data_IF_060332661383
#
_entry.id   IF_060332661383
#
_cell.length_a   1.000
_cell.length_b   1.000
_cell.length_c   1.000
_cell.angle_alpha   90.00
_cell.angle_beta   90.00
_cell.angle_gamma   90.00
#
_symmetry.space_group_name_H-M   'P 1'
#
loop_
_entity.id
_entity.type
_entity.pdbx_description
1 polymer ?
#
# COMPACT_ATOMS: atom_id res chain seq x y z
N UNK A 1 14.53 -23.77 -10.20
CA UNK A 1 12.82 -23.25 -9.82
C UNK A 1 12.56 -24.20 -8.80
N UNK A 2 13.16 -24.07 -7.06
CA UNK A 2 13.00 -24.30 -6.48
C UNK A 2 11.81 -25.48 -5.88
N UNK A 3 11.32 -26.44 -5.47
CA UNK A 3 10.14 -27.19 -4.95
C UNK A 3 9.34 -25.51 -3.87
N UNK A 4 9.88 -25.07 -3.24
CA UNK A 4 9.97 -24.12 -2.03
C UNK A 4 9.06 -23.02 -2.90
N UNK A 5 9.88 -22.55 -4.81
CA UNK A 5 8.97 -21.69 -4.92
C UNK A 5 7.62 -22.39 -5.88
N UNK A 6 7.34 -23.34 -5.95
CA UNK A 6 6.30 -23.86 -6.43
C UNK A 6 4.91 -24.11 -5.50
N UNK A 7 5.48 -24.32 -4.44
CA UNK A 7 4.50 -24.22 -3.50
C UNK A 7 3.92 -22.80 -3.17
N UNK A 8 4.92 -21.86 -3.06
CA UNK A 8 4.79 -20.49 -2.78
C UNK A 8 3.55 -19.57 -3.79
N UNK A 9 4.31 -19.96 -5.21
CA UNK A 9 2.90 -20.01 -6.30
C UNK A 9 1.35 -20.09 -6.38
N UNK A 10 1.50 -21.63 -5.93
CA UNK A 10 0.29 -22.37 -5.80
C UNK A 10 -0.77 -21.54 -4.10
N UNK A 11 0.14 -21.31 -3.25
CA UNK A 11 -0.14 -20.87 -1.91
C UNK A 11 -1.10 -19.53 -2.69
N UNK A 12 0.01 -18.63 -3.28
CA UNK A 12 -0.61 -16.88 -3.98
C UNK A 12 -1.42 -17.58 -5.02
N UNK A 13 -1.89 -18.23 -5.29
CA UNK A 13 -2.82 -18.66 -6.36
C UNK A 13 -4.06 -19.02 -5.62
N UNK A 14 -3.85 -19.90 -4.47
CA UNK A 14 -5.32 -20.06 -3.97
C UNK A 14 -5.45 -19.23 -3.22
N UNK A 15 -4.56 -18.06 -2.72
CA UNK A 15 -5.29 -17.21 -1.97
C UNK A 15 -5.85 -16.01 -2.32
N UNK A 16 -5.38 -15.79 -4.00
CA UNK A 16 -6.20 -14.51 -5.13
C UNK A 16 -7.51 -14.87 -5.51
N UNK A 17 -7.46 -16.71 -5.13
CA UNK A 17 -8.40 -17.49 -5.91
C UNK A 17 -10.01 -16.97 -4.57
N UNK A 18 -9.08 -16.76 -3.48
CA UNK A 18 -10.10 -16.98 -1.71
C UNK A 18 -10.55 -15.20 -2.15
N UNK A 19 -9.44 -14.46 -2.14
CA UNK A 19 -9.71 -13.14 -1.94
C UNK A 19 -10.68 -12.69 -2.81
N UNK A 20 -10.53 -13.15 -4.19
CA UNK A 20 -11.65 -12.48 -5.22
C UNK A 20 -12.52 -13.72 -5.34
N UNK A 21 -12.96 -14.35 -4.49
CA UNK A 21 -14.14 -15.00 -4.31
C UNK A 21 -14.94 -13.93 -3.34
N UNK A 22 -14.41 -14.33 -2.75
CA UNK A 22 -14.41 -13.22 -0.76
C UNK A 22 -15.12 -12.26 -1.77
N UNK A 23 -14.76 -10.90 -2.36
CA UNK A 23 -14.94 -9.77 -2.89
C UNK A 23 -16.58 -10.22 -4.11
N UNK A 24 -16.41 -11.09 -4.87
CA UNK A 24 -17.60 -10.93 -5.17
C UNK A 24 -18.32 -11.64 -4.40
N UNK A 25 -18.30 -12.21 -3.78
CA UNK A 25 -19.50 -13.05 -2.76
C UNK A 25 -20.12 -11.52 -1.98
N UNK A 26 -19.17 -10.70 -1.32
CA UNK A 26 -19.67 -9.43 -0.89
C UNK A 26 -20.28 -8.54 -1.61
N UNK A 27 -19.90 -8.55 -3.29
CA UNK A 27 -20.28 -7.87 -4.13
C UNK A 27 -21.95 -8.73 -4.44
N UNK A 28 -22.17 -9.78 -4.45
CA UNK A 28 -23.66 -10.08 -4.58
C UNK A 28 -24.27 -10.09 -3.85
N UNK A 29 -23.99 -10.41 -2.15
CA UNK A 29 -24.55 -9.99 -0.84
C UNK A 29 -25.47 -8.62 -0.93
N UNK A 30 -24.38 -7.88 -1.55
CA UNK A 30 -24.64 -6.25 -1.06
C UNK A 30 -25.35 -5.59 -2.45
N UNK A 31 -25.62 -6.34 -3.46
CA UNK A 31 -26.11 -6.09 -5.26
C UNK A 31 -27.37 -4.70 -4.39
N UNK A 32 -28.38 -5.41 -3.69
CA UNK A 32 -28.93 -5.25 -3.90
C UNK A 32 -28.94 -3.45 -2.78
N UNK A 33 -27.80 -3.34 -2.21
CA UNK A 33 -27.50 -1.88 -1.52
C UNK A 33 -26.94 -1.09 -2.13
N UNK A 34 -26.65 -1.33 -3.43
CA UNK A 34 -26.22 -0.29 -4.72
C UNK A 34 -24.34 0.18 -3.80
N UNK A 35 -24.05 -0.74 -2.97
CA UNK A 35 -22.79 -0.50 -2.10
C UNK A 35 -21.13 -0.13 -2.80
N UNK A 36 -21.32 -0.61 -4.16
CA UNK A 36 -20.61 -0.43 -5.49
C UNK A 36 -20.34 1.34 -5.56
N UNK A 37 -21.35 1.82 -5.67
CA UNK A 37 -21.36 3.38 -6.23
C UNK A 37 -20.62 4.08 -4.71
N UNK A 38 -20.89 3.67 -3.45
CA UNK A 38 -19.61 4.51 -2.44
C UNK A 38 -17.60 3.89 -3.06
N UNK A 39 -17.76 3.16 -3.74
CA UNK A 39 -16.08 2.68 -4.10
C UNK A 39 -16.01 3.91 -5.13
N UNK A 40 -16.73 4.25 -5.91
CA UNK A 40 -17.08 5.12 -7.22
C UNK A 40 -16.83 6.50 -6.50
N UNK A 41 -17.07 6.72 -5.29
CA UNK A 41 -17.59 8.01 -4.70
C UNK A 41 -19.14 8.90 -5.35
N UNK A 42 -19.44 7.88 -5.86
CA UNK A 42 -21.07 7.90 -6.18
C UNK A 42 -21.92 7.78 -4.74
N UNK A 43 -23.21 8.05 -4.78
CA UNK A 43 -24.10 7.87 -4.00
C UNK A 43 -24.33 6.88 -4.07
N UNK A 44 -24.82 5.69 -3.03
CA UNK A 44 -25.76 4.70 -3.10
C UNK A 44 -27.06 4.51 -3.12
N UNK A 45 -28.30 4.30 -3.47
CA UNK A 45 -29.51 4.90 -4.14
C UNK A 45 -30.40 4.64 -2.98
N UNK A 46 -29.99 4.57 -1.84
CA UNK A 46 -30.70 4.06 -0.62
C UNK A 46 -30.60 5.21 0.58
N UNK A 47 -31.98 5.71 0.97
CA UNK A 47 -31.65 6.92 1.89
C UNK A 47 -31.78 5.99 3.85
N UNK A 48 -30.13 6.09 3.84
CA UNK A 48 -29.49 5.85 5.30
C UNK A 48 -29.17 6.65 5.82
N UNK A 49 -30.28 6.68 6.89
CA UNK A 49 -30.38 8.50 7.76
C UNK A 49 -29.23 7.81 9.41
N UNK A 50 -29.14 6.60 9.45
CA UNK A 50 -28.89 5.98 10.57
C UNK A 50 -27.26 5.81 10.81
N UNK A 51 -26.76 6.42 12.41
CA UNK A 51 -25.59 5.92 12.30
C UNK A 51 -24.78 4.97 11.85
N UNK A 52 -25.17 3.78 12.27
CA UNK A 52 -24.87 2.62 12.34
C UNK A 52 -24.87 1.79 11.22
N UNK A 53 -25.80 2.40 10.25
CA UNK A 53 -25.67 2.13 8.60
C UNK A 53 -24.57 2.59 7.89
N UNK A 54 -23.97 4.11 8.38
CA UNK A 54 -23.00 4.74 7.92
C UNK A 54 -21.80 3.68 8.24
N UNK A 55 -21.50 3.59 9.23
CA UNK A 55 -20.70 2.94 9.67
C UNK A 55 -20.74 1.48 9.33
N UNK A 56 -21.46 0.79 9.06
CA UNK A 56 -21.43 -0.45 8.14
C UNK A 56 -21.15 -0.10 6.60
N UNK A 57 -21.41 0.95 5.98
CA UNK A 57 -21.28 0.74 4.40
C UNK A 57 -19.67 1.41 4.48
N UNK A 58 -19.11 2.08 5.81
CA UNK A 58 -17.69 2.62 5.46
C UNK A 58 -16.67 1.60 5.99
N UNK A 59 -17.43 0.76 6.68
CA UNK A 59 -16.86 -1.09 7.12
C UNK A 59 -16.42 -1.61 6.21
N UNK A 60 -17.56 -2.11 5.35
CA UNK A 60 -17.60 -2.79 4.09
C UNK A 60 -17.13 -2.67 3.06
N UNK A 61 -17.04 -1.25 2.36
CA UNK A 61 -16.01 -0.74 1.45
C UNK A 61 -14.51 -0.33 1.91
N UNK A 62 -14.15 -0.30 2.83
CA UNK A 62 -12.98 -0.41 3.36
C UNK A 62 -12.39 -1.62 3.48
N UNK A 63 -12.73 -2.88 3.96
CA UNK A 63 -12.60 -4.25 3.81
C UNK A 63 -12.85 -4.88 2.36
N UNK A 64 -13.80 -4.17 1.40
CA UNK A 64 -13.96 -4.71 -0.28
C UNK A 64 -12.40 -4.03 -0.52
N UNK A 65 -11.76 -2.91 -0.12
CA UNK A 65 -10.90 -2.34 -0.63
C UNK A 65 -9.67 -3.17 -0.28
N UNK A 66 -9.36 -3.16 0.87
CA UNK A 66 -8.53 -4.17 1.57
C UNK A 66 -8.19 -4.89 0.49
N UNK A 67 -9.48 -6.62 0.21
CA UNK A 67 -9.48 -7.25 -0.45
C UNK A 67 -8.86 -7.35 -2.00
N UNK A 68 -9.31 -5.93 -2.67
CA UNK A 68 -9.00 -5.98 -3.99
C UNK A 68 -7.34 -5.60 -3.74
N UNK A 69 -7.17 -4.28 -3.11
CA UNK A 69 -5.78 -4.20 -3.29
C UNK A 69 -4.52 -5.26 -2.66
N UNK A 70 -4.76 -6.58 -1.84
CA UNK A 70 -4.58 -7.51 -1.48
C UNK A 70 -4.34 -8.11 -2.90
N UNK A 71 -5.23 -8.59 -3.46
CA UNK A 71 -5.46 -9.46 -4.55
C UNK A 71 -4.43 -8.46 -5.71
N UNK A 72 -4.43 -7.77 -6.15
CA UNK A 72 -3.28 -6.87 -7.07
C UNK A 72 -2.12 -6.75 -6.54
N UNK A 73 -1.62 -7.01 -4.86
CA UNK A 73 -0.29 -7.38 -4.69
C UNK A 73 0.06 -8.77 -4.74
N UNK A 74 -0.85 -10.10 -4.67
CA UNK A 74 -0.62 -11.26 -5.04
C UNK A 74 -0.61 -11.27 -6.63
N UNK A 75 -1.21 -10.62 -7.44
CA UNK A 75 -1.21 -10.33 -8.62
C UNK A 75 0.49 -10.28 -9.13
N UNK A 76 0.62 -9.13 -8.66
CA UNK A 76 2.19 -8.45 -8.61
C UNK A 76 3.19 -9.71 -8.29
N UNK A 77 3.06 -10.46 -7.35
CA UNK A 77 3.78 -12.06 -7.18
C UNK A 77 4.09 -12.70 -8.18
N UNK A 78 2.74 -12.89 -8.40
CA UNK A 78 2.85 -14.15 -9.74
C UNK A 78 3.17 -13.68 -11.05
N UNK A 79 3.68 -12.21 -11.55
CA UNK A 79 4.13 -11.75 -12.46
C UNK A 79 5.52 -12.75 -12.97
N UNK A 80 5.78 -13.06 -13.98
CA UNK A 80 7.36 -13.69 -14.13
C UNK A 80 8.58 -12.87 -13.70
N UNK A 81 9.33 -13.06 -13.93
CA UNK A 81 10.94 -12.45 -13.50
C UNK A 81 11.16 -11.10 -14.90
N UNK A 82 11.00 -12.59 -16.20
CA UNK A 82 10.75 -11.79 -17.43
C UNK A 82 10.18 -10.15 -17.52
N UNK A 83 8.67 -10.00 -16.62
CA UNK A 83 7.87 -8.77 -17.05
C UNK A 83 8.79 -7.84 -15.81
N UNK A 84 9.00 -8.44 -14.82
CA UNK A 84 8.82 -7.36 -13.60
C UNK A 84 10.31 -7.85 -12.75
N UNK A 85 10.81 -6.98 -12.87
CA UNK A 85 12.03 -8.13 -11.48
C UNK A 85 11.85 -7.74 -10.25
N UNK A 86 12.42 -8.46 -9.76
CA UNK A 86 11.91 -8.48 -8.04
C UNK A 86 12.30 -6.97 -7.35
N UNK A 87 13.36 -6.27 -8.10
CA UNK A 87 13.86 -5.24 -7.59
C UNK A 87 12.69 -4.43 -7.51
N UNK A 88 11.99 -4.38 -8.64
CA UNK A 88 10.27 -3.48 -9.42
C UNK A 88 9.42 -3.83 -8.70
N UNK A 89 9.07 -5.17 -7.96
CA UNK A 89 8.46 -5.75 -7.52
C UNK A 89 7.95 -4.81 -6.05
N UNK A 90 9.17 -4.84 -5.30
CA UNK A 90 8.85 -3.74 -4.21
C UNK A 90 8.46 -2.51 -4.41
N UNK A 91 9.00 -1.52 -5.53
CA UNK A 91 8.74 -0.66 -5.41
C UNK A 91 6.73 -0.38 -6.25
N UNK A 92 6.07 -1.26 -6.83
CA UNK A 92 5.02 -1.54 -7.17
C UNK A 92 4.07 -2.08 -5.73
N UNK A 93 4.69 -2.83 -4.87
CA UNK A 93 4.10 -2.98 -3.68
C UNK A 93 3.89 -1.55 -2.70
N UNK A 94 4.98 -0.66 -2.56
CA UNK A 94 5.07 0.06 -1.92
C UNK A 94 4.34 1.56 -2.80
N UNK A 95 4.03 1.25 -4.02
CA UNK A 95 3.18 2.33 -4.84
C UNK A 95 1.42 2.25 -4.57
N UNK A 96 1.58 0.81 -4.50
CA UNK A 96 0.08 0.30 -4.16
C UNK A 96 -0.41 -0.07 -3.24
N UNK A 97 0.58 0.02 -2.11
CA UNK A 97 -0.20 0.23 -0.68
C UNK A 97 -0.59 2.00 -0.38
N UNK A 98 0.29 3.02 -0.81
CA UNK A 98 -0.04 4.11 -0.66
C UNK A 98 -1.25 4.66 -1.30
N UNK A 99 -1.53 4.02 -2.37
CA UNK A 99 -3.00 4.11 -3.50
C UNK A 99 -3.87 3.76 -2.46
N UNK A 100 -4.10 2.51 -2.06
CA UNK A 100 -5.28 2.37 -1.48
C UNK A 100 -5.18 2.92 0.29
N UNK A 101 -4.14 3.43 0.97
CA UNK A 101 -4.67 4.24 1.64
C UNK A 101 -4.89 5.44 1.28
N UNK A 102 -4.58 5.94 0.44
CA UNK A 102 -5.38 7.16 -0.01
C UNK A 102 -7.21 7.01 -0.34
N UNK A 103 -7.05 6.00 -0.63
CA UNK A 103 -8.16 5.93 -2.10
C UNK A 103 -9.20 5.37 -0.09
N UNK A 104 -8.47 4.46 0.59
CA UNK A 104 -9.59 4.35 2.00
C UNK A 104 -9.56 5.30 2.60
N UNK A 105 -9.09 6.89 2.59
CA UNK A 105 -9.32 8.03 3.36
C UNK A 105 -10.28 8.86 2.87
N UNK A 106 -10.65 8.40 1.15
CA UNK A 106 -11.26 9.45 0.16
C UNK A 106 -13.15 8.68 0.47
N UNK A 107 -13.16 7.36 0.11
CA UNK A 107 -13.89 6.79 0.19
C UNK A 107 -15.30 6.79 1.23
N UNK A 108 -15.17 7.30 2.88
CA UNK A 108 -15.82 7.29 3.91
C UNK A 108 -16.47 9.11 3.55
N UNK A 109 -15.74 10.03 3.11
CA UNK A 109 -16.00 11.35 2.56
C UNK A 109 -17.32 11.33 2.54
N UNK A 110 -17.70 11.10 0.87
CA UNK A 110 -19.24 11.04 0.79
C UNK A 110 -20.18 10.45 1.39
N UNK A 111 -20.19 9.67 2.46
CA UNK A 111 -21.03 8.76 3.00
C UNK A 111 -20.88 9.85 4.42
N UNK A 112 -19.57 10.17 5.14
CA UNK A 112 -20.06 11.43 6.07
C UNK A 112 -20.51 12.41 5.83
N UNK A 113 -20.17 12.56 4.89
CA UNK A 113 -20.73 14.04 4.75
C UNK A 113 -22.18 14.22 4.33
N UNK A 114 -23.06 13.44 3.36
CA UNK A 114 -24.38 13.14 3.96
C UNK A 114 -24.71 13.06 5.21
N UNK A 115 -24.53 12.18 5.76
CA UNK A 115 -24.52 11.79 6.98
C UNK A 115 -24.79 13.22 8.12
N UNK A 116 -23.94 13.67 8.16
CA UNK A 116 -23.62 15.09 8.68
C UNK A 116 -24.16 15.99 8.60
N UNK A 117 -24.61 16.09 7.08
CA UNK A 117 -25.80 17.30 6.52
C UNK A 117 -27.23 16.70 6.79
N UNK A 118 -27.72 15.55 6.26
CA UNK A 118 -28.73 15.13 6.39
C UNK A 118 -29.70 14.52 7.66
N UNK A 119 -28.39 14.69 9.12
CA UNK A 119 -28.95 14.48 10.18
C UNK A 119 -29.60 15.85 11.22
N UNK A 120 -29.28 17.06 9.85
CA UNK A 120 -29.65 18.68 10.43
C UNK A 120 -31.28 18.59 9.96
N UNK A 121 -32.14 17.86 9.19
CA UNK A 121 -33.29 17.70 8.93
C UNK A 121 -33.98 17.79 10.09
N UNK A 122 -33.66 17.82 11.33
CA UNK A 122 -34.58 17.82 12.15
C UNK A 122 -35.08 18.91 11.86
N UNK A 123 -37.02 19.34 12.06
CA UNK A 123 -37.49 20.35 12.04
C UNK A 123 -37.08 22.20 12.62
N UNK A 124 -36.07 21.92 13.07
CA UNK A 124 -35.72 22.97 13.84
C UNK A 124 -34.26 23.58 13.13
N UNK A 125 -34.26 25.27 12.66
CA UNK A 125 -33.32 25.88 12.46
C UNK A 125 -31.95 25.56 12.82
N UNK A 126 -31.76 25.32 14.36
CA UNK A 126 -30.91 25.02 14.79
C UNK A 126 -30.29 23.88 14.59
N UNK A 127 -31.40 22.47 14.18
CA UNK A 127 -30.67 21.32 13.54
C UNK A 127 -29.71 21.38 12.06
N UNK A 128 -30.33 22.35 11.27
CA UNK A 128 -29.69 22.55 9.95
C UNK A 128 -28.48 23.50 10.00
N UNK A 129 -28.29 23.95 11.23
CA UNK A 129 -27.01 25.02 11.32
C UNK A 129 -26.37 23.95 11.85
N UNK A 130 -26.25 23.31 12.67
CA UNK A 130 -25.36 22.41 13.15
C UNK A 130 -24.62 21.90 12.42
N UNK A 131 -25.70 20.76 11.39
CA UNK A 131 -25.19 19.87 10.72
C UNK A 131 -24.14 19.92 9.59
N UNK A 132 -25.07 21.36 8.85
CA UNK A 132 -23.68 22.17 8.19
C UNK A 132 -22.66 22.40 8.84
N UNK A 133 -22.56 22.86 10.29
CA UNK A 133 -20.84 23.20 10.94
C UNK A 133 -20.52 21.99 10.96
N UNK A 134 -20.74 21.17 11.46
CA UNK A 134 -20.45 19.44 11.56
C UNK A 134 -19.76 18.99 10.33
N UNK A 135 -20.25 19.10 9.11
CA UNK A 135 -20.14 18.71 7.73
C UNK A 135 -18.92 19.76 7.37
N UNK A 136 -18.67 21.22 7.56
CA UNK A 136 -17.61 21.64 7.15
C UNK A 136 -16.27 21.36 8.36
N UNK A 137 -16.68 21.33 9.71
CA UNK A 137 -15.69 20.81 10.35
C UNK A 137 -14.93 19.57 9.73
N UNK A 138 -15.64 18.28 9.50
CA UNK A 138 -15.44 17.04 9.14
C UNK A 138 -14.53 17.39 7.86
N UNK A 139 -15.06 18.50 6.70
CA UNK A 139 -14.12 18.74 5.86
C UNK A 139 -12.77 19.67 6.42
N UNK A 140 -12.51 20.16 6.40
CA UNK A 140 -11.84 21.10 7.33
C UNK A 140 -10.55 20.07 7.38
N UNK A 141 -10.81 18.99 8.62
CA UNK A 141 -10.39 17.93 8.91
C UNK A 141 -9.65 16.96 8.17
N UNK A 142 -10.38 16.74 7.34
CA UNK A 142 -10.29 15.93 6.48
C UNK A 142 -8.77 16.09 5.40
N UNK A 143 -9.08 17.56 5.17
CA UNK A 143 -8.45 18.20 4.10
C UNK A 143 -7.03 18.32 4.39
N UNK A 144 -7.35 18.76 6.29
CA UNK A 144 -5.86 18.85 6.51
C UNK A 144 -5.31 17.20 6.81
N UNK A 145 -6.19 16.15 6.87
CA UNK A 145 -5.36 14.99 6.74
C UNK A 145 -5.00 14.33 5.16
N UNK A 146 -5.43 15.12 4.89
CA UNK A 146 -5.13 15.16 3.04
C UNK A 146 -3.48 15.36 3.10
N UNK A 147 -3.42 16.81 3.51
CA UNK A 147 -2.03 17.38 3.12
C UNK A 147 -1.27 16.93 3.61
N UNK A 148 -1.17 16.73 5.60
CA UNK A 148 -0.63 15.81 5.36
C UNK A 148 0.11 14.92 5.21
N UNK A 149 -0.76 13.92 4.61
CA UNK A 149 0.03 12.38 4.02
C UNK A 149 0.31 12.92 2.31
N UNK A 150 -0.53 13.78 1.63
CA UNK A 150 0.75 14.26 0.62
C UNK A 150 1.89 14.49 0.53
N UNK A 151 2.69 14.43 1.60
CA UNK A 151 3.95 14.71 1.29
C UNK A 151 4.66 13.09 1.39
N UNK A 152 3.53 12.34 1.99
CA UNK A 152 4.73 10.94 1.98
C UNK A 152 4.22 9.84 0.58
N UNK A 153 2.90 10.84 -0.26
CA UNK A 153 2.47 10.26 -1.47
C UNK A 153 3.83 10.86 -2.24
N UNK A 154 4.04 12.25 -2.28
CA UNK A 154 4.63 12.50 -2.87
C UNK A 154 6.11 11.92 -2.92
N UNK A 155 6.71 12.04 -1.46
CA UNK A 155 8.16 10.83 -1.26
C UNK A 155 8.23 9.44 -2.45
N UNK A 156 6.51 8.76 -1.95
CA UNK A 156 6.71 7.36 -2.36
C UNK A 156 6.48 7.13 -4.41
N UNK A 157 5.73 8.39 -4.55
CA UNK A 157 5.89 8.67 -5.82
C UNK A 157 7.18 9.19 -6.77
N UNK A 158 8.20 10.27 -5.87
CA UNK A 158 9.60 9.93 -6.43
C UNK A 158 10.51 8.91 -6.52
N UNK A 159 10.44 8.10 -4.91
CA UNK A 159 10.69 6.86 -5.40
C UNK A 159 10.76 5.90 -6.18
N UNK A 160 9.68 5.60 -6.08
CA UNK A 160 8.75 4.71 -7.82
C UNK A 160 9.34 5.05 -9.29
N UNK A 161 9.69 6.51 -9.44
CA UNK A 161 10.12 7.26 -10.79
C UNK A 161 11.52 7.46 -10.82
N UNK A 162 12.27 7.49 -9.48
CA UNK A 162 13.59 7.84 -9.75
C UNK A 162 14.41 6.00 -9.21
N UNK A 163 13.93 5.32 -8.71
CA UNK A 163 14.06 4.20 -8.42
C UNK A 163 15.92 3.95 -7.88
N UNK A 164 15.96 4.53 -6.62
CA UNK A 164 17.32 5.27 -6.47
C UNK A 164 18.32 3.37 -6.04
N UNK A 165 19.42 4.15 -6.82
CA UNK A 165 20.48 3.04 -6.72
C UNK A 165 21.25 3.31 -5.48
N UNK A 166 21.86 1.92 -4.77
CA UNK A 166 22.53 2.53 -3.16
C UNK A 166 23.85 2.61 -3.43
N UNK A 167 24.28 2.72 -4.64
CA UNK A 167 25.95 2.21 -4.98
C UNK A 167 26.18 2.42 -6.57
N UNK A 168 27.43 1.81 -6.37
CA UNK A 168 28.11 2.17 -7.82
C UNK A 168 27.99 0.11 -8.19
N UNK A 169 28.08 -0.28 -9.98
CA UNK A 169 28.42 -1.15 -10.06
C UNK A 169 29.54 -1.77 -9.43
N UNK A 170 29.90 -2.90 -9.13
CA UNK A 170 31.57 -2.87 -8.96
C UNK A 170 32.23 -3.48 -9.84
N UNK A 171 33.53 -3.39 -9.82
CA UNK A 171 34.77 -3.68 -11.01
C UNK A 171 34.91 -5.56 -10.64
N UNK A 172 35.16 -6.13 -11.46
CA UNK A 172 35.46 -7.69 -11.23
C UNK A 172 36.71 -7.68 -10.33
N UNK A 173 38.07 -6.93 -10.45
CA UNK A 173 39.00 -6.62 -9.55
C UNK A 173 38.62 -6.56 -7.89
N UNK A 174 37.77 -5.38 -7.86
CA UNK A 174 36.57 -5.69 -6.67
C UNK A 174 35.97 -6.48 -5.85
N UNK A 175 35.96 -7.13 -6.96
CA UNK A 175 35.03 -8.37 -6.61
C UNK A 175 35.97 -9.39 -6.10
N UNK A 176 36.72 -10.05 -6.84
CA UNK A 176 37.96 -10.63 -6.51
C UNK A 176 39.14 -10.61 -5.29
N UNK A 177 38.76 -8.87 -4.64
CA UNK A 177 39.36 -8.93 -3.46
C UNK A 177 38.70 -9.48 -2.10
N UNK A 178 37.66 -9.34 -2.80
CA UNK A 178 36.48 -9.99 -1.30
C UNK A 178 36.14 -11.51 -1.54
N UNK A 179 37.30 -12.41 -2.39
CA UNK A 179 36.35 -13.61 -2.44
C UNK A 179 35.80 -14.14 -3.64
N UNK A 180 35.00 -13.04 -4.01
CA UNK A 180 33.81 -12.95 -5.09
C UNK A 180 32.27 -13.49 -4.45
N UNK A 181 32.32 -13.77 -2.74
CA UNK A 181 31.24 -13.80 -2.42
C UNK A 181 30.35 -13.06 -1.84
N UNK A 182 28.95 -12.77 -1.75
CA UNK A 182 27.93 -11.79 -1.23
C UNK A 182 28.16 -12.11 0.59
N UNK A 183 28.46 -11.53 1.13
CA UNK A 183 28.12 -12.04 2.89
C UNK A 183 26.85 -12.12 3.18
N UNK A 184 25.58 -11.47 2.57
CA UNK A 184 24.49 -12.13 2.81
C UNK A 184 23.88 -13.15 2.33
N UNK A 185 24.30 -13.15 0.85
CA UNK A 185 23.74 -14.67 0.33
C UNK A 185 24.81 -15.77 0.65
N UNK A 186 25.81 -15.73 0.94
CA UNK A 186 27.01 -16.81 1.09
C UNK A 186 26.88 -17.37 -0.53
N UNK A 187 26.84 -16.96 -1.88
CA UNK A 187 27.03 -16.97 -2.85
C UNK A 187 27.76 -15.94 -3.65
N UNK A 188 28.25 -16.57 -4.99
CA UNK A 188 28.81 -15.91 -6.09
C UNK A 188 28.00 -14.21 -6.73
N UNK A 189 28.59 -13.07 -6.61
CA UNK A 189 28.03 -11.77 -6.66
C UNK A 189 27.35 -11.69 -7.76
N UNK A 190 26.03 -11.58 -7.78
CA UNK A 190 24.62 -11.20 -8.54
C UNK A 190 24.68 -9.76 -9.26
N UNK A 191 25.03 -9.11 -10.16
CA UNK A 191 25.16 -7.95 -10.30
C UNK A 191 25.11 -7.16 -8.66
N UNK A 192 26.99 -7.24 -8.62
CA UNK A 192 27.68 -6.51 -7.61
C UNK A 192 27.55 -4.98 -7.47
N UNK A 193 26.88 -4.55 -6.40
CA UNK A 193 26.77 -3.32 -6.08
C UNK A 193 28.12 -2.51 -4.67
N UNK A 194 28.78 -1.81 -5.23
CA UNK A 194 29.93 -1.16 -4.23
C UNK A 194 29.08 -0.10 -3.59
N UNK A 195 28.94 -0.11 -1.95
CA UNK A 195 28.62 0.86 -1.60
C UNK A 195 29.35 2.00 -1.49
N UNK A 196 29.11 3.05 -0.60
CA UNK A 196 29.69 4.53 -0.27
C UNK A 196 30.77 4.32 1.31
N UNK A 197 29.92 2.94 1.54
CA UNK A 197 31.25 2.43 2.86
C UNK A 197 32.11 1.43 2.38
N UNK A 198 32.78 0.94 0.69
CA UNK A 198 33.19 0.38 -0.10
C UNK A 198 33.22 -1.21 0.20
N UNK A 199 31.61 -1.28 0.97
CA UNK A 199 31.46 -3.01 1.00
C UNK A 199 30.38 -3.06 -0.51
N UNK A 200 30.67 -4.66 -0.68
CA UNK A 200 29.98 -5.06 -1.52
C UNK A 200 29.08 -6.22 -1.76
N UNK A 201 28.15 -5.70 -2.33
CA UNK A 201 26.61 -7.24 -2.26
C UNK A 201 25.98 -7.32 -3.42
N UNK A 202 25.27 -8.28 -3.52
CA UNK A 202 24.56 -8.10 -4.50
C UNK A 202 23.09 -7.32 -4.81
N UNK A 203 22.89 -6.99 -5.59
CA UNK A 203 21.81 -5.72 -6.09
C UNK A 203 20.71 -6.10 -4.73
N UNK A 204 20.19 -7.47 -5.48
CA UNK A 204 18.79 -8.05 -4.99
C UNK A 204 19.39 -8.08 -2.69
N UNK A 205 20.31 -8.39 -2.44
CA UNK A 205 20.30 -8.84 -1.35
C UNK A 205 20.39 -7.43 -0.31
N UNK A 206 21.13 -6.67 -1.12
CA UNK A 206 21.53 -5.36 -0.39
C UNK A 206 19.89 -4.86 -0.10
N UNK A 207 19.37 -4.64 -1.83
CA UNK A 207 17.42 -3.93 -1.45
C UNK A 207 17.19 -4.20 -0.54
N UNK A 208 16.68 -5.82 -0.52
CA UNK A 208 15.45 -6.29 0.88
C UNK A 208 16.09 -6.00 1.76
N UNK A 209 17.79 -5.54 2.20
CA UNK A 209 18.24 -5.39 3.58
C UNK A 209 17.49 -3.69 3.62
N UNK A 210 18.09 -2.86 2.97
CA UNK A 210 17.57 -1.57 3.09
C UNK A 210 15.55 -1.21 2.90
N UNK A 211 15.48 -2.83 3.12
CA UNK A 211 13.80 -2.41 2.81
C UNK A 211 13.78 -2.59 4.42
N UNK A 212 14.16 -2.68 5.45
CA UNK A 212 14.84 -3.01 6.92
C UNK A 212 15.33 -2.09 7.79
N UNK A 213 16.37 -2.18 7.44
CA UNK A 213 17.38 -1.15 7.73
C UNK A 213 17.91 -0.32 6.76
N UNK A 214 18.58 1.10 7.34
CA UNK A 214 18.88 2.07 6.76
C UNK A 214 20.73 2.00 6.62
N UNK A 215 21.45 0.95 7.55
CA UNK A 215 22.98 0.93 7.74
C UNK A 215 23.74 -0.21 7.03
N UNK A 216 24.62 -0.21 6.54
CA UNK A 216 25.12 -0.99 5.38
C UNK A 216 25.29 -2.35 6.78
N UNK A 217 25.20 -3.66 6.45
CA UNK A 217 25.18 -4.88 6.86
C UNK A 217 26.60 -5.16 7.94
N UNK A 218 27.53 -4.51 7.77
CA UNK A 218 29.17 -4.83 7.89
C UNK A 218 29.49 -3.69 8.51
N UNK A 219 30.01 -2.63 8.27
CA UNK A 219 30.07 -1.52 9.23
C UNK A 219 29.49 -0.48 9.82
N UNK A 220 27.86 -0.79 9.38
CA UNK A 220 26.59 -0.16 10.11
C UNK A 220 26.69 1.54 9.85
N UNK A 221 27.78 1.26 8.81
CA UNK A 221 27.05 3.38 8.13
C UNK A 221 26.07 2.98 7.57
N UNK A 222 25.12 4.65 7.93
CA UNK A 222 24.07 4.81 7.29
C UNK A 222 24.57 5.22 5.85
N UNK A 223 23.72 4.32 4.95
CA UNK A 223 23.94 4.36 3.69
C UNK A 223 22.03 5.09 3.32
N UNK A 224 21.11 5.11 3.58
CA UNK A 224 19.98 5.33 3.33
C UNK A 224 19.27 6.60 4.41
N UNK A 225 18.50 7.89 3.88
CA UNK A 225 18.27 8.37 4.95
C UNK A 225 16.78 7.84 5.17
N UNK A 226 16.38 7.08 4.04
CA UNK A 226 14.69 6.81 4.88
C UNK A 226 14.14 4.89 4.23
N UNK A 227 13.36 4.40 5.52
CA UNK A 227 13.27 3.08 4.91
C UNK A 227 11.89 3.34 4.30
N UNK A 228 11.86 1.99 3.02
CA UNK A 228 11.12 2.80 2.58
C UNK A 228 9.75 1.07 3.07
N UNK A 229 9.06 1.98 3.88
CA UNK A 229 7.69 1.33 4.12
C UNK A 229 6.92 0.74 3.53
N UNK A 230 6.62 -0.57 3.24
CA UNK A 230 5.97 -1.44 2.46
C UNK A 230 6.54 -2.18 1.04
N UNK A 231 7.86 -2.28 0.80
CA UNK A 231 8.63 -2.51 0.00
C UNK A 231 8.88 -4.05 0.21
N UNK A 232 8.61 -4.28 1.09
CA UNK A 232 8.44 -5.66 1.35
C UNK A 232 6.59 -6.68 1.03
N UNK A 233 5.67 -5.87 1.08
CA UNK A 233 4.80 -6.04 0.21
C UNK A 233 3.54 -6.30 1.85
N UNK A 234 4.03 -5.50 2.96
CA UNK A 234 2.90 -5.85 4.12
C UNK A 234 1.77 -4.69 3.95
N UNK A 235 1.15 -5.05 4.45
CA UNK A 235 -0.47 -4.27 4.48
C UNK A 235 -0.65 -3.34 5.63
N UNK A 236 -1.06 -2.04 5.95
CA UNK A 236 -1.35 -1.66 6.89
C UNK A 236 -2.56 -2.33 7.95
N UNK A 237 -2.32 -2.30 8.69
CA UNK A 237 -3.43 -3.14 9.73
C UNK A 237 -4.35 -1.91 9.77
N UNK A 238 -4.17 -0.61 9.81
CA UNK A 238 -5.07 0.18 10.66
C UNK A 238 -6.09 0.50 9.30
N UNK A 239 -7.50 0.51 10.70
CA UNK A 239 -8.97 1.02 10.33
C UNK A 239 -9.15 2.14 10.05
N UNK A 240 -9.60 2.35 8.87
CA UNK A 240 -9.73 4.13 8.36
C UNK A 240 -11.23 4.15 8.61
N UNK A 241 -12.23 4.06 9.58
CA UNK A 241 -13.30 4.34 10.19
C UNK A 241 -13.89 5.54 10.16
N UNK A 242 -12.94 6.61 9.90
CA UNK A 242 -12.90 8.14 10.26
C UNK A 242 -12.20 8.63 9.23
#
# INVERSE_FOLDING_TARGET
ITLQERCSKLQCAWLLVYLTGSSLLLYYTFHSQSLYYSLIFLNPTVDFMNFWEVLWIVGVTDFILKFLFMGFKCFILLVPSFMMSFKSKGYWYMLLEELCQYYRMFVPIPVWFRYLIGYGELDSVLGRTLGILLGLLYLILKLLSFFGQLRNFRQVLRIFCTRPHYGVTASKRQCSEVDDICSICQAEFQKPILLICQHIFCEECISLWFNREKTCPLCRTVISDHVNKWKDGATSMHLQIF
#
